data_IF_730662236669
#
_entry.id   IF_730662236669
#
_cell.length_a   1.000
_cell.length_b   1.000
_cell.length_c   1.000
_cell.angle_alpha   90.00
_cell.angle_beta   90.00
_cell.angle_gamma   90.00
#
_symmetry.space_group_name_H-M   'P 1'
#
loop_
_entity.id
_entity.type
_entity.pdbx_description
1 polymer ?
#
# COMPACT_ATOMS: atom_id res chain seq x y z
N UNK A 1 -11.49 27.37 2.30
CA UNK A 1 -12.24 26.06 2.76
C UNK A 1 -11.47 25.37 3.74
N UNK A 2 -11.52 25.49 4.82
CA UNK A 2 -11.15 24.85 6.08
C UNK A 2 -10.77 23.67 5.63
N UNK A 3 -9.70 22.97 5.66
CA UNK A 3 -8.84 22.17 6.41
C UNK A 3 -9.27 21.87 7.79
N UNK A 4 -10.40 21.34 8.02
CA UNK A 4 -10.95 20.68 9.44
C UNK A 4 -9.55 20.47 9.74
N UNK A 5 -8.93 21.34 10.92
CA UNK A 5 -7.42 20.67 11.39
C UNK A 5 -7.20 19.84 12.52
N UNK A 6 -7.52 18.53 12.18
CA UNK A 6 -7.57 17.67 13.10
C UNK A 6 -7.13 17.80 14.14
N UNK A 7 -7.30 17.46 15.68
CA UNK A 7 -7.28 17.35 16.86
C UNK A 7 -5.62 16.90 17.10
N UNK A 8 -4.92 17.37 17.59
CA UNK A 8 -3.49 16.81 17.48
C UNK A 8 -4.07 15.05 18.46
N UNK A 9 -4.60 15.14 19.40
CA UNK A 9 -5.24 14.50 20.05
C UNK A 9 -5.55 13.01 19.27
N UNK A 10 -6.84 13.59 17.87
CA UNK A 10 -6.84 12.49 16.99
C UNK A 10 -5.91 11.85 15.91
N UNK A 11 -5.00 12.85 15.57
CA UNK A 11 -3.85 12.70 15.06
C UNK A 11 -3.21 11.53 15.55
N UNK A 12 -2.40 11.82 17.00
CA UNK A 12 -1.81 10.63 17.41
C UNK A 12 -2.60 9.28 17.70
N UNK A 13 -3.68 9.18 17.55
CA UNK A 13 -4.50 8.27 17.49
C UNK A 13 -4.62 7.56 16.47
N UNK A 14 -4.39 8.24 15.31
CA UNK A 14 -4.46 7.59 14.18
C UNK A 14 -2.88 7.06 13.50
N UNK A 15 -2.02 7.94 14.05
CA UNK A 15 -0.29 7.53 14.05
C UNK A 15 -0.43 6.52 14.66
N UNK A 16 -0.99 6.00 15.81
CA UNK A 16 -0.56 4.50 16.65
C UNK A 16 -1.13 3.67 15.66
N UNK A 17 -2.25 3.62 15.22
CA UNK A 17 -3.05 2.74 13.93
C UNK A 17 -1.72 2.51 13.23
N UNK A 18 -1.55 3.50 12.03
CA UNK A 18 -0.76 3.33 11.23
C UNK A 18 0.57 2.80 11.57
N UNK A 19 1.35 3.22 12.82
CA UNK A 19 2.94 2.34 13.24
C UNK A 19 2.29 1.04 13.66
N UNK A 20 1.21 0.61 13.97
CA UNK A 20 1.14 -0.95 13.88
C UNK A 20 0.78 -1.35 12.69
N UNK A 21 0.51 -1.29 11.43
CA UNK A 21 0.26 -1.76 9.99
C UNK A 21 1.83 -1.66 9.96
N UNK A 22 2.40 -0.07 10.07
CA UNK A 22 4.07 -0.15 9.52
C UNK A 22 4.84 -1.81 10.26
N UNK A 23 4.72 -1.60 11.49
CA UNK A 23 5.24 -2.70 12.38
C UNK A 23 4.76 -4.04 11.95
N UNK A 24 3.70 -4.58 11.18
CA UNK A 24 3.38 -5.74 11.27
C UNK A 24 2.51 -5.81 10.25
N UNK A 25 2.85 -5.19 8.59
CA UNK A 25 1.92 -5.50 7.48
C UNK A 25 1.35 -6.64 7.54
N UNK A 26 2.41 -7.62 7.46
CA UNK A 26 1.18 -9.22 7.40
C UNK A 26 0.47 -9.28 7.83
N UNK A 27 0.25 -8.61 9.15
CA UNK A 27 -1.05 -9.02 9.99
C UNK A 27 -2.29 -8.79 9.08
N UNK A 28 -3.81 -9.15 9.58
CA UNK A 28 -4.98 -9.10 9.33
C UNK A 28 -5.23 -7.92 9.94
N UNK A 29 -5.09 -6.25 9.48
CA UNK A 29 -5.79 -5.29 9.74
C UNK A 29 -6.86 -4.66 9.44
N UNK A 30 -8.30 -5.62 9.70
CA UNK A 30 -9.55 -5.24 9.89
C UNK A 30 -9.59 -3.72 10.16
N UNK A 31 -10.49 -2.71 9.28
CA UNK A 31 -11.16 -1.23 9.51
C UNK A 31 -11.33 -1.65 11.06
N UNK A 32 -12.27 -2.76 11.73
CA UNK A 32 -12.60 -2.68 13.20
C UNK A 32 -11.77 -2.75 13.79
N UNK A 33 -10.36 -3.66 14.05
CA UNK A 33 -9.13 -3.67 14.63
C UNK A 33 -8.58 -2.22 14.61
N UNK A 34 -8.25 -1.54 13.12
CA UNK A 34 -7.58 -0.31 13.18
C UNK A 34 -8.43 0.99 14.04
N UNK A 35 -9.86 0.75 14.00
CA UNK A 35 -11.03 1.93 15.08
C UNK A 35 -10.60 1.53 16.46
N UNK A 36 -10.37 0.52 16.87
CA UNK A 36 -10.40 0.32 18.14
C UNK A 36 -9.12 0.45 18.95
N UNK A 37 -7.68 0.72 17.80
CA UNK A 37 -6.39 1.05 18.37
C UNK A 37 -6.38 2.31 18.45
N UNK A 38 -7.36 3.38 17.64
CA UNK A 38 -7.93 4.68 17.75
C UNK A 38 -8.57 4.76 18.45
N UNK A 39 -9.47 4.10 18.84
CA UNK A 39 -10.55 4.46 20.10
C UNK A 39 -11.37 5.27 19.27
N UNK A 40 -11.75 4.98 17.92
CA UNK A 40 -12.93 5.79 16.96
C UNK A 40 -13.64 4.78 16.63
N UNK A 41 -15.17 4.92 16.09
CA UNK A 41 -15.90 4.31 14.96
C UNK A 41 -15.16 4.31 14.16
N UNK A 42 -15.92 3.03 13.51
CA UNK A 42 -14.82 2.43 11.96
C UNK A 42 -15.02 3.42 11.10
N UNK A 43 -16.26 4.49 10.76
CA UNK A 43 -16.69 4.99 9.41
C UNK A 43 -15.41 6.65 9.85
N UNK A 44 -15.79 7.12 11.06
CA UNK A 44 -14.61 7.80 11.36
C UNK A 44 -12.98 7.99 10.98
N UNK A 45 -12.82 7.00 12.01
CA UNK A 45 -11.31 6.68 11.15
C UNK A 45 -11.43 6.33 9.87
N UNK A 46 -12.04 5.85 8.86
CA UNK A 46 -11.64 5.66 7.58
C UNK A 46 -11.42 7.26 7.11
N UNK A 47 -12.68 8.22 7.34
CA UNK A 47 -12.17 9.36 6.67
C UNK A 47 -11.42 10.03 7.63
N UNK A 48 -10.72 10.09 8.72
CA UNK A 48 -9.86 10.18 9.36
C UNK A 48 -9.10 10.17 8.64
N UNK A 49 -8.32 8.89 8.61
CA UNK A 49 -7.22 8.24 8.48
C UNK A 49 -6.73 8.84 6.65
N UNK A 50 -7.72 8.89 5.98
CA UNK A 50 -7.60 9.60 4.68
C UNK A 50 -7.51 10.98 4.28
N UNK A 51 -8.46 11.14 5.48
CA UNK A 51 -7.84 12.93 5.45
C UNK A 51 -6.45 13.37 6.27
N UNK A 52 -5.81 12.36 6.65
CA UNK A 52 -4.35 12.71 7.42
C UNK A 52 -3.53 12.17 6.96
N UNK A 53 -4.10 11.27 5.86
CA UNK A 53 -2.29 10.39 5.57
C UNK A 53 -2.45 10.82 3.60
N UNK A 54 -3.66 10.98 3.19
CA UNK A 54 -3.74 10.95 1.66
C UNK A 54 -4.86 9.83 1.33
N UNK A 55 -4.49 8.67 1.89
CA UNK A 55 -5.03 7.38 1.20
C UNK A 55 -6.13 6.44 1.89
N UNK A 56 -6.97 5.72 2.15
CA UNK A 56 -7.43 5.01 2.84
C UNK A 56 -7.07 3.83 3.71
N UNK A 57 -7.17 3.25 4.79
CA UNK A 57 -6.40 2.71 5.36
C UNK A 57 -5.62 1.28 4.92
N UNK A 58 -7.04 0.76 3.90
CA UNK A 58 -6.96 -0.83 3.26
C UNK A 58 -5.96 -0.27 1.84
N UNK A 59 -5.92 0.38 1.66
CA UNK A 59 -4.89 1.09 0.53
C UNK A 59 -2.95 1.53 1.05
N UNK A 60 -3.42 1.63 2.28
CA UNK A 60 -2.25 1.95 3.01
C UNK A 60 -1.20 0.59 3.00
N UNK A 61 -2.53 -0.45 3.79
CA UNK A 61 -1.85 -1.46 4.09
C UNK A 61 -1.45 -2.41 2.89
N UNK A 62 -2.21 -2.30 1.92
CA UNK A 62 -1.61 -2.98 0.52
C UNK A 62 0.01 -2.38 0.17
N UNK A 63 0.17 -0.74 0.25
CA UNK A 63 1.39 -1.07 -0.33
C UNK A 63 2.68 -1.11 0.55
N UNK A 64 2.51 -0.94 2.04
CA UNK A 64 3.27 -1.17 2.67
C UNK A 64 3.84 -3.00 2.80
N UNK A 65 2.58 -3.85 2.52
CA UNK A 65 2.42 -5.09 2.02
C UNK A 65 3.78 -5.35 0.80
N UNK A 66 3.32 -4.44 -0.40
CA UNK A 66 4.45 -4.46 -1.71
C UNK A 66 5.72 -4.32 -0.83
N UNK A 67 5.70 -3.32 -0.22
CA UNK A 67 7.16 -2.45 -0.08
C UNK A 67 7.98 -3.80 0.36
N UNK A 68 7.33 -4.05 1.35
CA UNK A 68 8.11 -5.63 2.13
C UNK A 68 8.56 -6.41 1.35
N UNK A 69 7.71 -6.88 0.61
CA UNK A 69 7.82 -7.70 -0.54
C UNK A 69 9.10 -7.41 -1.40
N UNK A 70 8.85 -6.65 -1.93
CA UNK A 70 9.94 -5.82 -2.77
C UNK A 70 11.36 -5.79 -1.94
N UNK A 71 11.47 -5.27 -0.74
CA UNK A 71 12.69 -6.08 -0.40
C UNK A 71 13.29 -7.47 -0.11
N UNK A 72 11.80 -8.28 0.16
CA UNK A 72 12.55 -10.28 0.46
C UNK A 72 13.10 -10.17 -0.90
N UNK A 73 11.80 -9.45 -2.34
CA UNK A 73 12.43 -10.06 -3.74
C UNK A 73 14.14 -9.52 -4.17
N UNK A 74 14.41 -8.57 -3.42
CA UNK A 74 15.81 -7.73 -3.44
C UNK A 74 17.04 -8.91 -2.60
N UNK A 75 16.54 -9.12 -1.56
CA UNK A 75 17.68 -9.50 -0.60
C UNK A 75 18.02 -10.84 -0.03
N UNK A 76 16.21 -11.82 -0.71
CA UNK A 76 16.53 -12.75 -0.23
C UNK A 76 16.22 -13.88 -2.03
N UNK A 77 16.37 -15.46 -1.59
CA UNK A 77 16.07 -16.08 -2.60
C UNK A 77 15.11 -16.66 -2.54
N UNK A 78 14.45 -16.44 -1.74
CA UNK A 78 12.59 -16.87 -0.98
C UNK A 78 11.89 -16.99 -2.43
N UNK A 79 11.11 -18.41 -2.51
CA UNK A 79 10.43 -18.72 -3.95
C UNK A 79 9.23 -17.26 -3.57
N UNK A 80 8.67 -16.67 -4.79
CA UNK A 80 7.81 -15.31 -4.97
C UNK A 80 6.55 -16.30 -4.08
N UNK A 81 5.95 -17.08 -3.86
CA UNK A 81 5.16 -17.61 -3.86
C UNK A 81 4.88 -17.66 -1.94
N UNK A 82 6.43 -17.87 -1.29
CA UNK A 82 6.65 -17.78 -0.06
C UNK A 82 6.52 -16.33 0.78
N UNK A 83 7.33 -15.37 -0.54
CA UNK A 83 6.81 -13.85 -0.27
C UNK A 83 5.85 -13.70 0.00
N UNK A 84 4.77 -13.94 -1.03
CA UNK A 84 3.58 -13.29 -0.71
C UNK A 84 3.06 -13.61 0.33
N UNK A 85 2.91 -15.48 0.85
CA UNK A 85 2.49 -15.78 2.46
C UNK A 85 3.14 -14.80 3.59
N UNK A 86 4.33 -14.72 3.41
CA UNK A 86 5.05 -14.08 4.35
C UNK A 86 4.43 -12.45 4.53
N UNK A 87 4.26 -11.56 3.18
CA UNK A 87 3.71 -10.44 3.89
C UNK A 87 2.18 -9.94 3.24
N UNK A 88 1.89 -11.00 3.48
CA UNK A 88 0.20 -11.38 4.14
C UNK A 88 -1.01 -11.33 2.82
N UNK A 89 -0.45 -12.13 1.85
CA UNK A 89 -1.67 -12.10 0.92
C UNK A 89 -1.86 -13.95 0.99
N UNK A 90 -3.16 -13.82 0.89
CA UNK A 90 -3.77 -15.25 1.05
C UNK A 90 -4.03 -15.81 -0.98
N UNK A 91 -3.30 -15.21 -1.75
CA UNK A 91 -3.65 -15.49 -3.12
C UNK A 91 -2.61 -14.86 -4.00
N UNK A 92 -1.91 -15.78 -4.24
CA UNK A 92 -0.43 -15.34 -5.37
C UNK A 92 -1.23 -14.64 -6.54
N UNK A 93 -2.33 -14.90 -7.03
CA UNK A 93 -2.87 -14.84 -8.17
C UNK A 93 -2.96 -12.88 -8.22
N UNK A 94 -3.63 -12.67 -6.63
CA UNK A 94 -3.87 -11.06 -5.87
C UNK A 94 -2.96 -10.77 -6.11
N UNK A 95 -1.76 -11.13 -4.65
CA UNK A 95 -0.26 -10.92 -5.05
C UNK A 95 0.33 -10.19 -6.35
N UNK A 96 0.37 -11.03 -7.26
CA UNK A 96 0.66 -10.78 -8.72
C UNK A 96 -0.01 -9.29 -9.43
N UNK A 97 -1.43 -9.54 -9.22
CA UNK A 97 -1.90 -8.79 -9.47
C UNK A 97 -1.87 -7.21 -9.15
N UNK A 98 -1.92 -7.05 -8.08
CA UNK A 98 -1.66 -5.94 -6.93
C UNK A 98 -0.19 -5.58 -6.88
N UNK A 99 0.64 -6.17 -7.21
CA UNK A 99 2.06 -5.67 -7.21
C UNK A 99 2.43 -5.53 -8.93
N UNK A 100 1.69 -5.29 -9.41
CA UNK A 100 1.59 -4.68 -11.18
C UNK A 100 1.35 -3.62 -11.49
N UNK A 101 0.34 -3.42 -10.46
CA UNK A 101 -0.88 -2.71 -10.35
C UNK A 101 0.20 -1.48 -9.68
N UNK A 102 0.99 -1.61 -8.51
CA UNK A 102 1.44 -0.89 -7.89
C UNK A 102 3.10 -0.24 -8.67
N UNK A 103 3.78 -1.30 -8.93
CA UNK A 103 4.91 -1.17 -9.13
C UNK A 103 5.45 -1.50 -10.67
N UNK A 104 4.54 -1.76 -11.78
CA UNK A 104 4.87 -1.81 -13.25
C UNK A 104 5.35 -2.59 -13.57
N UNK A 105 5.51 -4.00 -13.17
CA UNK A 105 5.93 -4.96 -13.30
C UNK A 105 5.78 -6.16 -12.08
N UNK A 106 5.82 -7.57 -12.81
CA UNK A 106 5.55 -8.81 -12.12
C UNK A 106 6.83 -8.75 -10.87
N UNK A 107 6.47 -9.51 -9.72
CA UNK A 107 7.06 -9.83 -8.90
C UNK A 107 8.77 -10.56 -9.53
N UNK A 108 8.27 -11.49 -10.22
CA UNK A 108 9.38 -11.89 -10.98
C UNK A 108 10.45 -11.27 -11.66
N UNK A 109 10.00 -10.37 -13.08
CA UNK A 109 10.35 -9.32 -13.87
C UNK A 109 11.14 -8.50 -12.60
N UNK A 110 10.58 -8.06 -11.68
CA UNK A 110 11.47 -7.23 -10.72
C UNK A 110 12.65 -7.84 -10.12
N UNK A 111 12.71 -8.92 -9.42
CA UNK A 111 13.80 -9.47 -9.38
C UNK A 111 15.02 -9.90 -9.91
N UNK A 112 14.71 -10.58 -11.16
CA UNK A 112 15.63 -10.49 -12.49
C UNK A 112 16.54 -9.23 -12.40
N UNK A 113 15.52 -8.20 -13.02
CA UNK A 113 16.20 -6.84 -13.00
C UNK A 113 16.97 -6.41 -11.73
N UNK A 114 16.71 -6.74 -10.51
CA UNK A 114 17.71 -6.32 -9.27
C UNK A 114 18.90 -7.11 -9.40
N UNK A 115 18.64 -8.76 -9.68
CA UNK A 115 19.80 -9.25 -9.92
C UNK A 115 20.59 -9.09 -11.38
N UNK A 116 20.18 -8.28 -12.31
CA UNK A 116 21.56 -7.87 -13.44
C UNK A 116 22.01 -6.35 -12.92
N UNK A 117 21.29 -5.66 -12.25
CA UNK A 117 21.71 -4.54 -12.20
C UNK A 117 23.13 -4.46 -11.26
N UNK A 118 24.22 -3.79 -11.73
CA UNK A 118 25.47 -3.55 -11.50
C UNK A 118 25.27 -2.96 -9.82
N UNK A 119 26.19 -4.16 -9.30
CA UNK A 119 26.48 -3.59 -7.52
C UNK A 119 26.90 -2.57 -7.63
N UNK A 120 26.40 -1.76 -6.83
CA UNK A 120 27.05 -0.27 -6.89
C UNK A 120 25.71 0.95 -6.91
N UNK A 121 24.62 0.93 -6.97
CA UNK A 121 23.43 1.93 -6.79
C UNK A 121 23.14 1.73 -5.47
N UNK A 122 23.33 1.71 -5.31
CA UNK A 122 22.24 2.03 -3.40
C UNK A 122 20.79 2.79 -4.10
N UNK A 123 20.46 3.39 -4.76
CA UNK A 123 19.56 4.41 -5.24
C UNK A 123 18.16 3.35 -5.29
N UNK A 124 17.37 3.57 -4.20
CA UNK A 124 15.68 2.97 -4.33
C UNK A 124 14.77 3.02 -5.48
N UNK A 125 15.24 1.73 -6.25
CA UNK A 125 14.97 1.71 -6.97
C UNK A 125 12.98 2.44 -7.26
N UNK A 126 13.22 3.09 -8.89
CA UNK A 126 11.84 4.02 -8.95
C UNK A 126 10.16 3.77 -8.40
N UNK A 127 10.45 2.48 -8.47
CA UNK A 127 9.64 1.41 -7.85
C UNK A 127 8.84 2.24 -6.50
N UNK A 128 9.66 1.92 -5.46
CA UNK A 128 9.54 2.26 -4.19
C UNK A 128 9.67 3.88 -3.89
N UNK A 129 10.11 4.35 -4.95
CA UNK A 129 10.08 6.06 -4.55
C UNK A 129 8.39 6.38 -5.03
N UNK A 130 8.16 5.64 -6.17
CA UNK A 130 7.00 5.93 -6.56
C UNK A 130 5.84 5.17 -5.43
N UNK A 131 5.79 3.76 -4.96
CA UNK A 131 5.27 3.56 -3.96
C UNK A 131 5.03 4.50 -2.67
N UNK A 132 6.25 5.13 -2.49
CA UNK A 132 6.34 6.30 -1.24
C UNK A 132 5.67 7.22 -1.61
N UNK A 133 6.01 7.56 -2.69
CA UNK A 133 4.82 9.10 -2.92
C UNK A 133 3.58 8.89 -3.27
N UNK A 134 3.04 8.81 -2.10
CA UNK A 134 1.30 8.59 -1.97
C UNK A 134 1.03 9.52 -2.84
N UNK A 135 0.36 10.47 -3.63
CA UNK A 135 -0.10 11.37 -5.01
C UNK A 135 -0.18 10.20 -5.73
N UNK A 136 0.39 9.05 -5.94
CA UNK A 136 0.31 8.29 -7.37
C UNK A 136 -0.28 7.07 -7.30
N UNK A 137 -0.89 6.47 -5.99
CA UNK A 137 -2.05 5.74 -5.31
C UNK A 137 -3.41 6.48 -5.58
N UNK A 138 -3.25 8.08 -5.80
CA UNK A 138 -4.47 8.51 -5.31
C UNK A 138 -4.72 8.84 -7.10
N UNK A 139 -3.91 8.70 -8.07
CA UNK A 139 -4.27 9.01 -9.42
C UNK A 139 -4.80 7.61 -10.08
N UNK A 140 -4.06 6.86 -9.73
CA UNK A 140 -4.42 5.39 -10.56
C UNK A 140 -5.49 5.00 -10.04
N UNK A 141 -6.17 5.08 -9.12
CA UNK A 141 -7.47 4.47 -8.58
C UNK A 141 -8.43 5.25 -8.96
N UNK A 142 -8.24 7.22 -9.28
CA UNK A 142 -9.18 7.96 -9.70
C UNK A 142 -9.40 7.71 -11.58
N UNK A 143 -8.40 7.40 -12.19
CA UNK A 143 -8.23 7.03 -13.64
C UNK A 143 -8.99 6.01 -13.98
N UNK A 144 -8.71 4.56 -13.20
CA UNK A 144 -9.98 3.33 -12.82
C UNK A 144 -11.12 3.67 -12.82
N UNK A 145 -11.63 4.37 -12.01
CA UNK A 145 -13.10 5.08 -11.63
C UNK A 145 -13.69 5.55 -12.72
N UNK A 146 -12.58 6.62 -13.39
CA UNK A 146 -13.15 7.49 -14.44
C UNK A 146 -13.08 6.80 -16.08
N UNK A 147 -12.70 5.40 -15.94
CA UNK A 147 -12.75 4.88 -17.47
C UNK A 147 -13.82 4.14 -17.51
N UNK A 148 -14.43 2.89 -15.68
CA UNK A 148 -15.61 2.46 -15.32
C UNK A 148 -16.48 3.19 -15.37
N UNK A 149 -16.96 4.75 -14.80
CA UNK A 149 -17.74 5.45 -15.28
C UNK A 149 -17.87 5.75 -16.67
N UNK A 150 -17.01 6.43 -17.50
CA UNK A 150 -16.89 6.33 -19.10
C UNK A 150 -17.59 5.57 -19.92
N UNK A 151 -16.95 4.28 -19.29
CA UNK A 151 -17.57 2.74 -20.17
C UNK A 151 -19.03 2.86 -20.31
N UNK A 152 -19.85 3.65 -19.35
CA UNK A 152 -21.55 2.85 -18.71
C UNK A 152 -21.91 4.08 -19.67
N UNK A 153 -21.43 4.95 -20.60
CA UNK A 153 -22.22 6.00 -21.62
C UNK A 153 -21.62 5.93 -22.82
N UNK A 154 -22.17 4.38 -23.53
CA UNK A 154 -22.22 3.93 -24.96
C UNK A 154 -23.39 4.05 -24.99
N UNK A 155 -23.85 4.12 -26.58
CA UNK A 155 -25.44 4.44 -26.55
C UNK A 155 -25.85 2.91 -26.42
#
# INVERSE_FOLDING_TARGET
>A
MDKASQSPELLRRLLRAKDRMDGAPHEEWTIHRLAQVSAVSEAYFARQFRAAFGVPPHRYLLARRIERAIALLRDTTLPVTEIALQTGWNSLGTFGRIFRDITGESPGALRTRERLAPHGRQQAPECIVRATRRPLLKTAVSEKRREKAAGKLGP
#
